data_IF_690330139906
#
_entry.id   IF_690330139906
#
_cell.length_a   1.000
_cell.length_b   1.000
_cell.length_c   1.000
_cell.angle_alpha   90.00
_cell.angle_beta   90.00
_cell.angle_gamma   90.00
#
_symmetry.space_group_name_H-M   'P 1'
#
loop_
_entity.id
_entity.type
_entity.pdbx_description
1 polymer ?
#
# COMPACT_ATOMS: atom_id res chain seq x y z
N UNK A 1 2.01 -19.02 1.53
CA UNK A 1 3.11 -18.15 0.61
C UNK A 1 4.36 -18.92 0.27
N UNK A 2 4.33 -18.99 -1.18
CA UNK A 2 5.45 -19.61 -1.83
C UNK A 2 6.90 -18.52 -1.28
N UNK A 3 7.84 -19.24 -0.70
CA UNK A 3 9.47 -18.28 0.06
C UNK A 3 9.61 -17.45 -1.23
N UNK A 4 9.43 -17.59 -2.06
CA UNK A 4 9.73 -16.69 -3.32
C UNK A 4 9.05 -15.14 -3.47
N UNK A 5 8.15 -14.82 -2.93
CA UNK A 5 7.31 -13.71 -2.93
C UNK A 5 7.71 -13.15 -2.22
N UNK A 6 7.37 -13.60 -0.73
CA UNK A 6 8.31 -12.52 0.03
C UNK A 6 9.56 -11.57 -0.07
N UNK A 7 10.22 -12.49 -0.84
CA UNK A 7 11.78 -12.41 -1.17
C UNK A 7 12.18 -11.27 -1.89
N UNK A 8 11.32 -11.47 -3.09
CA UNK A 8 10.85 -10.82 -4.29
C UNK A 8 10.67 -9.42 -3.57
N UNK A 9 9.21 -9.16 -3.03
CA UNK A 9 8.59 -7.87 -2.53
C UNK A 9 9.85 -6.79 -1.57
N UNK A 10 10.76 -8.09 -0.87
CA UNK A 10 11.60 -7.30 0.26
C UNK A 10 12.55 -6.41 -1.12
N UNK A 11 12.94 -7.01 -1.90
CA UNK A 11 13.64 -7.02 -2.97
C UNK A 11 13.94 -5.47 -3.71
N UNK A 12 12.14 -5.60 -4.32
CA UNK A 12 11.67 -4.86 -4.96
C UNK A 12 11.20 -3.19 -4.03
N UNK A 13 11.32 -3.50 -2.80
CA UNK A 13 10.78 -2.42 -1.77
C UNK A 13 12.36 -2.06 -1.43
N UNK A 14 13.31 -2.41 -1.33
CA UNK A 14 14.68 -2.18 -0.75
C UNK A 14 15.38 -1.30 -2.50
N UNK A 15 14.78 -2.00 -3.40
CA UNK A 15 15.37 -1.26 -4.69
C UNK A 15 14.50 -0.01 -5.14
N UNK A 16 13.60 -0.07 -4.58
CA UNK A 16 12.67 1.56 -4.23
C UNK A 16 13.63 2.53 -3.40
N UNK A 17 13.47 2.25 -2.70
CA UNK A 17 14.02 3.21 -1.30
C UNK A 17 15.29 3.32 -2.05
N UNK A 18 16.14 2.62 -3.19
CA UNK A 18 17.76 3.19 -3.57
C UNK A 18 17.63 4.68 -4.19
N UNK A 19 18.28 5.56 -3.93
CA UNK A 19 18.66 7.11 -4.23
C UNK A 19 18.80 7.23 -5.76
N UNK A 20 19.48 5.74 -6.72
CA UNK A 20 19.37 5.90 -8.24
C UNK A 20 17.79 5.59 -8.56
N UNK A 21 17.21 5.31 -7.96
CA UNK A 21 15.32 4.80 -8.23
C UNK A 21 14.92 5.66 -8.28
N UNK A 22 14.87 6.75 -7.43
CA UNK A 22 13.92 8.21 -7.47
C UNK A 22 15.05 9.22 -8.51
N UNK A 23 15.91 9.12 -9.31
CA UNK A 23 16.57 9.74 -9.66
C UNK A 23 15.87 9.10 -11.53
N UNK A 24 15.31 8.01 -11.46
CA UNK A 24 15.07 7.04 -13.10
C UNK A 24 13.60 7.56 -12.92
N UNK A 25 12.48 7.81 -11.64
CA UNK A 25 11.66 8.12 -11.61
C UNK A 25 11.14 9.67 -12.22
N UNK A 26 12.37 10.49 -11.43
CA UNK A 26 12.00 11.53 -11.64
C UNK A 26 12.63 12.10 -13.37
N UNK A 27 13.77 11.46 -14.01
CA UNK A 27 13.92 11.24 -15.48
C UNK A 27 13.02 10.97 -16.17
N UNK A 28 11.93 10.08 -16.17
CA UNK A 28 10.54 9.59 -16.87
C UNK A 28 9.55 9.96 -16.75
N UNK A 29 9.66 11.39 -15.88
CA UNK A 29 8.27 12.21 -15.34
C UNK A 29 7.61 10.97 -14.53
N UNK A 30 7.59 10.14 -14.18
CA UNK A 30 6.67 9.13 -13.08
C UNK A 30 6.99 9.64 -11.83
N UNK A 31 5.74 9.55 -10.88
CA UNK A 31 5.34 9.90 -10.08
C UNK A 31 6.05 8.86 -8.78
N UNK A 32 7.11 9.17 -7.84
CA UNK A 32 7.77 8.54 -6.99
C UNK A 32 6.47 7.87 -6.07
N UNK A 33 6.15 6.83 -6.58
CA UNK A 33 5.12 6.16 -5.88
C UNK A 33 5.04 4.58 -6.22
N UNK A 34 4.97 3.82 -5.21
CA UNK A 34 4.80 2.17 -5.87
C UNK A 34 4.16 1.80 -4.81
N UNK A 35 2.96 0.77 -6.01
CA UNK A 35 1.78 0.26 -4.81
C UNK A 35 1.93 -1.36 -5.05
N UNK A 36 1.93 -2.18 -3.84
CA UNK A 36 1.16 -3.58 -4.50
C UNK A 36 0.37 -4.08 -3.59
N UNK A 37 -0.42 -5.38 -4.26
CA UNK A 37 -1.75 -5.58 -3.84
C UNK A 37 -1.50 -6.67 -3.56
N UNK A 38 -1.44 -7.34 -2.33
CA UNK A 38 -1.72 -8.49 -1.95
C UNK A 38 -3.23 -9.29 -1.71
N UNK A 39 -3.64 -10.31 -2.06
CA UNK A 39 -4.59 -11.27 -2.37
C UNK A 39 -4.33 -12.78 -1.37
N UNK A 40 -5.02 -13.14 -0.32
CA UNK A 40 -4.17 -14.07 0.37
C UNK A 40 -5.13 -14.46 0.80
N UNK A 41 -6.20 -16.31 0.37
CA UNK A 41 -6.73 -16.73 1.08
C UNK A 41 -6.90 -16.55 2.77
N UNK A 42 -7.98 -16.85 3.33
CA UNK A 42 -8.36 -16.52 4.50
C UNK A 42 -7.55 -17.84 5.52
N UNK A 43 -6.69 -17.37 6.55
CA UNK A 43 -5.54 -18.03 7.04
C UNK A 43 -4.31 -18.21 6.66
N UNK A 44 -4.34 -17.30 5.78
CA UNK A 44 -2.63 -16.73 5.25
C UNK A 44 -2.45 -15.84 5.84
N UNK A 45 -0.89 -15.70 6.46
CA UNK A 45 -0.73 -14.30 7.47
C UNK A 45 0.11 -13.39 6.50
N UNK A 46 -0.68 -12.47 6.10
CA UNK A 46 -0.86 -10.87 5.29
C UNK A 46 -0.15 -10.23 6.13
N UNK A 47 -0.24 -9.95 7.37
CA UNK A 47 0.00 -9.33 8.57
C UNK A 47 1.27 -9.90 8.86
N UNK A 48 1.66 -11.12 8.78
CA UNK A 48 3.24 -11.23 8.92
C UNK A 48 4.17 -10.80 7.70
N UNK A 49 3.32 -10.79 7.12
CA UNK A 49 4.08 -10.39 5.81
C UNK A 49 4.83 -9.24 5.71
N UNK A 50 3.48 -8.38 6.39
CA UNK A 50 3.67 -6.75 6.36
C UNK A 50 4.65 -6.37 7.46
N UNK A 51 4.71 -6.89 9.31
CA UNK A 51 5.76 -7.36 9.95
C UNK A 51 6.85 -7.40 9.17
N UNK A 52 7.10 -8.08 8.23
CA UNK A 52 8.38 -8.59 7.98
C UNK A 52 9.06 -7.40 7.46
N UNK A 53 8.27 -6.69 6.40
CA UNK A 53 8.65 -5.67 5.86
C UNK A 53 8.88 -4.39 6.61
N UNK A 54 7.76 -3.92 7.75
CA UNK A 54 8.60 -3.23 8.81
C UNK A 54 9.51 -2.99 9.14
N UNK A 55 10.14 -4.08 9.48
CA UNK A 55 11.48 -4.41 10.18
C UNK A 55 12.41 -3.78 9.14
N UNK A 56 12.32 -4.10 8.32
CA UNK A 56 13.18 -4.36 7.16
C UNK A 56 13.75 -3.03 6.32
N UNK A 57 12.55 -2.17 6.03
CA UNK A 57 12.42 -0.59 5.06
C UNK A 57 12.81 0.34 5.76
N UNK A 58 12.98 0.32 7.47
CA UNK A 58 13.55 1.70 8.27
C UNK A 58 12.49 3.03 7.62
N UNK A 59 11.55 2.81 8.01
CA UNK A 59 10.80 4.42 6.90
C UNK A 59 9.10 3.65 8.41
N UNK A 60 8.72 5.21 8.43
CA UNK A 60 7.04 5.68 8.66
C UNK A 60 6.11 4.82 8.22
N UNK A 61 5.75 3.84 9.18
CA UNK A 61 4.25 2.79 8.66
C UNK A 61 3.19 3.34 8.94
N UNK A 62 2.60 3.57 8.46
CA UNK A 62 0.94 3.85 8.51
C UNK A 62 -0.18 2.79 8.28
N UNK A 63 -1.04 2.11 9.55
CA UNK A 63 -1.89 1.33 9.02
C UNK A 63 -3.22 1.90 9.10
N UNK A 64 -3.67 1.49 7.34
CA UNK A 64 -5.45 2.57 7.45
C UNK A 64 -6.08 1.16 7.30
N UNK A 65 -6.97 0.96 8.63
CA UNK A 65 -8.47 -0.07 8.03
C UNK A 65 -9.05 0.71 7.31
N UNK A 66 -9.79 0.36 5.84
CA UNK A 66 -11.08 0.73 5.43
C UNK A 66 -12.18 0.08 6.14
N UNK A 67 -12.89 1.36 7.24
CA UNK A 67 -14.25 1.07 6.99
C UNK A 67 -15.20 1.45 6.87
N UNK A 68 -16.59 0.84 6.19
CA UNK A 68 -17.33 1.71 5.70
C UNK A 68 -18.07 2.84 6.25
N UNK A 69 -18.05 4.00 5.27
CA UNK A 69 -18.65 5.35 5.47
C UNK A 69 -17.25 6.22 6.18
N UNK A 70 -16.19 5.88 6.81
CA UNK A 70 -14.74 7.03 7.46
C UNK A 70 -14.27 7.26 6.29
N UNK A 71 -13.93 6.78 4.91
CA UNK A 71 -13.12 7.14 4.07
C UNK A 71 -13.48 7.93 2.89
N UNK A 72 -13.93 9.19 3.16
CA UNK A 72 -14.21 10.23 2.19
C UNK A 72 -12.91 10.76 1.23
N UNK A 73 -13.00 11.22 0.31
CA UNK A 73 -11.99 11.59 -1.12
C UNK A 73 -11.18 12.68 -0.32
N UNK A 74 -11.39 13.78 0.67
CA UNK A 74 -11.27 14.61 1.21
C UNK A 74 -10.55 14.50 2.39
N UNK A 75 -10.81 13.08 3.16
CA UNK A 75 -9.86 12.89 4.37
C UNK A 75 -8.90 11.31 4.09
N UNK A 76 -8.84 11.06 2.91
CA UNK A 76 -7.79 10.68 2.19
C UNK A 76 -6.60 11.90 1.53
N UNK A 77 -7.08 12.21 1.03
CA UNK A 77 -6.28 13.67 0.85
C UNK A 77 -5.49 14.18 1.57
N UNK A 78 -6.38 14.61 2.33
CA UNK A 78 -5.26 15.67 3.78
C UNK A 78 -4.62 14.67 4.24
N UNK A 79 -4.99 13.22 4.66
CA UNK A 79 -4.23 12.23 5.06
C UNK A 79 -2.59 12.13 4.19
N UNK A 80 -2.62 11.70 3.15
CA UNK A 80 -2.05 11.36 1.78
C UNK A 80 -0.94 12.81 2.13
N UNK A 81 -1.07 14.05 2.23
CA UNK A 81 -0.68 14.83 2.28
C UNK A 81 0.58 15.22 3.89
N UNK A 82 0.05 14.77 4.66
CA UNK A 82 0.30 14.56 5.84
C UNK A 82 1.46 13.36 5.97
N UNK A 83 1.63 12.99 5.23
CA UNK A 83 2.44 11.62 5.27
C UNK A 83 4.15 12.13 5.17
N UNK A 84 4.72 11.24 5.63
CA UNK A 84 6.67 11.76 5.65
C UNK A 84 7.11 11.19 4.11
N UNK A 85 7.97 11.76 3.51
CA UNK A 85 9.00 11.53 2.24
C UNK A 85 9.36 10.08 2.67
N UNK A 86 9.37 9.41 3.25
CA UNK A 86 9.76 7.74 3.36
C UNK A 86 8.95 7.10 4.48
N UNK A 87 7.70 6.95 3.94
CA UNK A 87 6.78 5.87 4.34
C UNK A 87 6.12 4.30 3.64
N UNK A 88 5.77 3.41 4.62
CA UNK A 88 4.58 2.20 4.32
C UNK A 88 3.34 2.99 4.56
N UNK A 89 2.42 2.78 3.31
CA UNK A 89 0.82 3.30 3.54
C UNK A 89 -0.05 1.64 3.93
N UNK A 90 -0.15 0.45 4.66
CA UNK A 90 -0.62 -0.15 4.30
C UNK A 90 -2.22 -0.22 4.38
N UNK A 91 -2.53 -0.67 3.55
CA UNK A 91 -4.47 -0.58 3.48
C UNK A 91 -5.11 -1.66 3.81
N UNK A 92 -5.73 -2.17 4.87
CA UNK A 92 -6.39 -3.53 4.75
C UNK A 92 -7.98 -3.16 4.63
N UNK A 93 -8.17 -4.62 4.12
CA UNK A 93 -9.85 -4.66 4.38
C UNK A 93 -10.27 -3.97 3.33
N UNK A 94 -9.77 -3.54 2.25
CA UNK A 94 -10.35 -2.83 1.04
C UNK A 94 -11.44 -3.11 0.46
N UNK A 95 -12.02 -4.18 0.64
CA UNK A 95 -13.08 -5.26 -0.06
C UNK A 95 -14.54 -4.52 0.90
N UNK A 96 -13.92 -4.76 1.82
CA UNK A 96 -15.18 -4.21 2.89
C UNK A 96 -15.45 -2.83 2.71
N UNK A 97 -14.78 -1.33 2.07
CA UNK A 97 -14.97 -0.36 1.74
C UNK A 97 -16.07 -0.45 0.63
N UNK A 98 -16.01 -1.32 -0.29
CA UNK A 98 -16.57 -1.30 -1.74
C UNK A 98 -18.01 -1.69 -1.96
N UNK A 99 -18.30 -2.18 -0.81
CA UNK A 99 -19.85 -2.79 -0.77
C UNK A 99 -21.22 -1.55 -0.89
N UNK A 100 -21.29 -0.81 -1.28
CA UNK A 100 -22.01 0.02 -1.80
C UNK A 100 -21.78 1.13 -2.59
N UNK A 101 -20.79 0.89 -3.51
CA UNK A 101 -21.28 2.02 -4.87
C UNK A 101 -21.76 1.24 -5.42
N UNK A 102 -22.83 1.65 -5.35
CA UNK A 102 -24.40 1.69 -6.35
C UNK A 102 -24.32 0.69 -7.80
N UNK A 103 -24.87 -0.70 -7.07
CA UNK A 103 -25.71 -1.10 -8.82
C UNK A 103 -26.84 0.31 -8.49
N UNK A 104 -26.36 1.52 -9.30
CA UNK A 104 -27.00 2.46 -9.92
C UNK A 104 -28.28 1.66 -11.00
N UNK A 105 -29.40 1.33 -10.10
CA UNK A 105 -30.55 1.43 -11.08
C UNK A 105 -30.35 1.98 -12.35
N UNK A 106 -30.14 1.08 -13.34
CA UNK A 106 -29.96 1.28 -14.83
C UNK A 106 -31.21 0.81 -15.50
N UNK A 107 -32.58 0.85 -15.46
CA UNK A 107 -33.45 0.79 -16.34
C UNK A 107 -34.16 -0.90 -15.88
#
# INVERSE_FOLDING_TARGET
MHKGVKAELLRGAKEYFCPGTKRVYGDCGIPYRRRYLFHCPPGNSKSSLIDALTGHLKCNIYNIRMFRGDITDSRSYNMFLSLSNKCLVVLEDIDAANINATRASTH
#
